data_IF_709408681496
#
_entry.id   IF_709408681496
#
_cell.length_a   1.000
_cell.length_b   1.000
_cell.length_c   1.000
_cell.angle_alpha   90.00
_cell.angle_beta   90.00
_cell.angle_gamma   90.00
#
_symmetry.space_group_name_H-M   'P 1'
#
loop_
_entity.id
_entity.type
_entity.pdbx_description
1 polymer ?
#
# COMPACT_ATOMS: atom_id res chain seq x y z
N UNK A 1 6.55 -6.32 12.88
CA UNK A 1 6.02 -7.11 13.63
C UNK A 1 4.79 -7.75 12.98
N UNK A 2 4.90 -8.90 12.69
CA UNK A 2 4.63 -9.67 11.50
C UNK A 2 3.12 -10.40 11.84
N UNK A 3 2.01 -9.88 10.74
CA UNK A 3 0.88 -9.95 10.99
C UNK A 3 0.19 -11.30 10.28
N UNK A 4 1.11 -11.85 8.97
CA UNK A 4 0.11 -12.72 8.48
C UNK A 4 1.60 -13.15 7.95
N UNK A 5 1.59 -14.22 7.69
CA UNK A 5 2.87 -15.07 6.55
C UNK A 5 2.10 -16.29 5.78
N UNK A 6 2.05 -16.10 4.15
CA UNK A 6 1.71 -16.17 3.45
C UNK A 6 2.78 -17.33 2.25
N UNK A 7 2.77 -17.95 1.27
CA UNK A 7 3.78 -18.69 0.99
C UNK A 7 5.02 -18.45 0.05
N UNK A 8 4.90 -17.09 -0.13
CA UNK A 8 6.33 -15.92 -0.84
C UNK A 8 6.49 -14.34 -0.39
N UNK A 9 5.03 -14.44 0.46
CA UNK A 9 5.13 -13.13 1.37
C UNK A 9 4.72 -13.01 2.50
N UNK A 10 4.99 -11.89 3.11
CA UNK A 10 4.21 -11.50 4.32
C UNK A 10 3.55 -10.23 4.65
N UNK A 11 2.60 -9.86 5.50
CA UNK A 11 1.93 -8.44 6.15
C UNK A 11 2.51 -8.13 7.21
N UNK A 12 3.27 -7.04 7.58
CA UNK A 12 3.76 -6.23 8.92
C UNK A 12 2.81 -5.05 9.11
N UNK A 13 2.20 -4.80 10.12
CA UNK A 13 1.94 -3.24 10.51
C UNK A 13 3.38 -2.15 10.23
N UNK A 14 3.13 -1.23 9.64
CA UNK A 14 4.08 -0.29 9.36
C UNK A 14 4.85 0.11 10.57
N UNK A 15 6.33 0.92 10.70
CA UNK A 15 6.75 1.07 11.78
C UNK A 15 5.77 2.58 11.53
N UNK A 16 5.43 3.61 12.94
CA UNK A 16 5.10 4.62 12.56
C UNK A 16 3.98 4.49 11.65
N UNK A 17 2.86 4.05 12.10
CA UNK A 17 1.81 4.20 10.88
C UNK A 17 1.28 5.49 10.74
N UNK A 18 0.93 5.66 9.70
CA UNK A 18 0.68 7.30 8.64
C UNK A 18 -0.75 7.71 9.44
N UNK A 19 -1.85 7.24 9.56
CA UNK A 19 -3.26 7.11 10.27
C UNK A 19 -2.28 6.78 11.86
N UNK A 20 -3.17 7.43 13.27
CA UNK A 20 -3.11 6.86 14.07
C UNK A 20 -4.52 5.59 14.25
N UNK A 21 -4.58 4.99 15.24
CA UNK A 21 -5.47 3.19 15.55
C UNK A 21 -6.66 4.12 14.93
N UNK A 22 -6.93 4.71 15.58
CA UNK A 22 -8.39 5.77 15.72
C UNK A 22 -8.97 6.13 14.35
N UNK A 23 -8.21 6.55 13.62
CA UNK A 23 -8.22 7.52 12.23
C UNK A 23 -9.41 7.00 11.72
N UNK A 24 -9.90 5.57 11.47
CA UNK A 24 -11.11 4.76 10.83
C UNK A 24 -11.81 4.41 11.78
N UNK A 25 -12.09 4.86 13.14
CA UNK A 25 -12.99 4.30 13.86
C UNK A 25 -14.30 4.50 13.37
N UNK A 26 -14.72 5.39 13.37
CA UNK A 26 -15.72 5.90 12.62
C UNK A 26 -16.63 4.98 11.36
N UNK A 27 -15.26 4.12 10.59
CA UNK A 27 -15.58 3.50 9.42
C UNK A 27 -15.62 1.75 9.95
N UNK A 28 -15.44 1.66 11.45
CA UNK A 28 -15.21 0.22 11.81
C UNK A 28 -13.84 -0.54 11.44
N UNK A 29 -12.88 0.19 11.56
CA UNK A 29 -11.36 -0.38 11.75
C UNK A 29 -10.73 0.29 13.01
N UNK A 30 -10.12 -0.33 14.06
CA UNK A 30 -9.94 0.22 14.80
C UNK A 30 -8.52 0.06 15.75
N UNK A 31 -8.19 -0.14 14.29
CA UNK A 31 -5.94 0.02 14.38
C UNK A 31 -5.74 0.82 12.52
N UNK A 32 -4.22 1.16 12.67
CA UNK A 32 -3.80 2.30 11.86
C UNK A 32 -3.97 1.88 10.46
N UNK A 33 -4.32 0.42 10.17
CA UNK A 33 -4.67 -0.08 8.73
C UNK A 33 -3.37 0.43 7.65
N UNK A 34 -2.21 0.59 7.76
CA UNK A 34 -1.01 0.95 7.27
C UNK A 34 0.07 -0.06 7.30
N UNK A 35 0.28 -0.91 6.09
CA UNK A 35 0.35 -2.11 6.37
C UNK A 35 1.27 -2.36 5.37
N UNK A 36 2.23 -2.95 5.18
CA UNK A 36 3.22 -3.34 4.12
C UNK A 36 2.99 -5.12 3.69
N UNK A 37 3.13 -5.17 2.52
CA UNK A 37 3.28 -6.56 1.91
C UNK A 37 4.59 -6.70 1.52
N UNK A 38 4.95 -7.42 1.80
CA UNK A 38 6.73 -7.69 1.80
C UNK A 38 6.93 -9.18 1.53
N UNK A 39 8.04 -9.73 0.12
CA UNK A 39 8.04 -11.24 -0.48
C UNK A 39 9.17 -11.32 0.62
N UNK A 40 9.23 -12.90 0.65
CA UNK A 40 10.66 -13.44 1.55
C UNK A 40 11.58 -13.38 0.93
N UNK A 41 11.75 -13.09 -0.17
CA UNK A 41 12.90 -12.86 -1.01
C UNK A 41 13.27 -11.80 -1.00
N UNK A 42 14.28 -11.39 -0.67
CA UNK A 42 15.24 -10.31 -0.44
C UNK A 42 15.68 -9.52 -1.76
N UNK A 43 14.83 -8.83 -2.89
CA UNK A 43 15.42 -8.40 -3.91
C UNK A 43 14.40 -7.11 -3.81
N UNK A 44 15.11 -5.53 -4.53
CA UNK A 44 14.69 -4.38 -4.72
C UNK A 44 13.32 -4.35 -6.16
N UNK A 45 13.30 -5.60 -7.47
CA UNK A 45 12.78 -5.59 -7.77
C UNK A 45 11.92 -6.80 -8.04
N UNK A 46 11.18 -7.23 -8.61
CA UNK A 46 10.38 -8.72 -9.41
C UNK A 46 11.25 -9.39 -10.35
N UNK A 47 11.70 -8.28 -11.25
CA UNK A 47 12.61 -8.63 -12.32
C UNK A 47 14.15 -9.26 -11.45
N UNK A 48 14.36 -8.66 -10.76
CA UNK A 48 15.90 -9.33 -9.40
C UNK A 48 15.44 -10.56 -8.96
N UNK A 49 13.76 -11.51 -8.79
CA UNK A 49 13.85 -12.52 -8.34
C UNK A 49 13.29 -13.19 -9.31
N UNK A 50 13.97 -13.10 -10.91
CA UNK A 50 13.43 -14.10 -11.72
C UNK A 50 12.56 -15.21 -11.87
N UNK A 51 12.85 -16.40 -11.71
CA UNK A 51 11.53 -17.64 -12.03
C UNK A 51 10.52 -17.71 -11.00
N UNK A 52 10.92 -16.47 -9.75
CA UNK A 52 10.49 -16.52 -8.40
C UNK A 52 9.11 -15.56 -8.72
N UNK A 53 9.16 -14.16 -9.74
CA UNK A 53 8.56 -12.92 -9.75
C UNK A 53 7.01 -13.65 -9.83
N UNK A 54 6.41 -14.04 -10.26
CA UNK A 54 5.36 -14.86 -10.61
C UNK A 54 4.60 -15.24 -9.42
N UNK A 55 4.92 -16.09 -9.02
CA UNK A 55 4.62 -16.53 -7.65
C UNK A 55 4.73 -15.45 -6.57
N UNK A 56 5.53 -14.86 -6.21
CA UNK A 56 5.42 -13.52 -5.35
C UNK A 56 4.80 -12.56 -6.00
N UNK A 57 4.88 -11.96 -7.07
CA UNK A 57 3.51 -11.22 -7.45
C UNK A 57 1.84 -11.90 -7.10
N UNK A 58 1.96 -13.11 -7.45
CA UNK A 58 0.52 -13.66 -6.91
C UNK A 58 0.25 -13.92 -5.38
N UNK A 59 1.20 -14.10 -4.77
CA UNK A 59 1.11 -13.94 -3.48
C UNK A 59 0.57 -12.76 -2.72
N UNK A 60 1.70 -11.68 -3.01
CA UNK A 60 1.35 -10.45 -2.55
C UNK A 60 -0.42 -9.90 -3.27
N UNK A 61 -0.34 -9.96 -4.53
CA UNK A 61 -1.46 -9.45 -5.10
C UNK A 61 -2.76 -10.36 -4.05
N UNK A 62 -2.33 -11.76 -3.78
CA UNK A 62 -3.37 -12.14 -2.92
C UNK A 62 -3.83 -11.11 -1.50
N UNK A 63 -3.06 -10.99 -0.92
CA UNK A 63 -3.10 -10.42 0.02
C UNK A 63 -3.16 -9.01 0.55
N UNK A 64 -3.08 -8.05 -1.02
CA UNK A 64 -3.27 -7.02 -1.42
C UNK A 64 -4.98 -6.94 -1.46
N UNK A 65 -5.74 -8.14 -2.43
CA UNK A 65 -7.12 -8.08 -2.28
C UNK A 65 -7.71 -8.57 -1.53
N UNK A 66 -6.91 -9.74 -0.35
CA UNK A 66 -7.91 -10.28 1.00
C UNK A 66 -8.10 -8.42 1.58
N UNK A 67 -7.39 -7.80 2.02
CA UNK A 67 -6.84 -6.43 2.89
C UNK A 67 -8.19 -5.43 2.07
N UNK A 68 -8.05 -5.77 0.86
CA UNK A 68 -9.18 -4.53 0.14
C UNK A 68 -10.37 -5.05 0.74
N UNK A 69 -10.87 -6.49 0.06
CA UNK A 69 -12.03 -7.27 1.22
C UNK A 69 -12.66 -6.60 2.30
N UNK A 70 -11.41 -6.72 3.26
CA UNK A 70 -11.64 -7.03 4.79
C UNK A 70 -11.91 -5.18 4.87
N UNK A 71 -11.20 -4.66 4.31
CA UNK A 71 -11.35 -2.71 4.36
C UNK A 71 -13.25 -2.27 4.02
N UNK A 72 -13.50 -3.00 2.43
CA UNK A 72 -14.56 -2.64 1.97
C UNK A 72 -15.71 -3.30 3.23
N UNK A 73 -15.32 -4.72 3.60
CA UNK A 73 -16.45 -5.04 4.06
C UNK A 73 -16.57 -4.29 5.98
N UNK A 74 -15.57 -4.33 6.49
CA UNK A 74 -15.62 -3.70 7.70
C UNK A 74 -15.87 -2.46 7.78
N UNK A 75 -16.03 -1.78 7.22
CA UNK A 75 -16.34 -0.72 7.00
C UNK A 75 -17.34 -0.04 6.04
N UNK A 76 -18.53 -1.07 5.85
CA UNK A 76 -19.63 -0.94 4.91
C UNK A 76 -19.19 -0.26 3.44
N UNK A 77 -18.38 -0.19 3.09
CA UNK A 77 -18.28 0.05 1.88
C UNK A 77 -17.96 1.70 1.58
N UNK A 78 -17.53 2.35 2.89
CA UNK A 78 -17.25 3.56 2.94
C UNK A 78 -15.55 3.49 2.61
N UNK A 79 -14.98 3.28 2.83
CA UNK A 79 -13.46 2.73 2.51
C UNK A 79 -13.37 2.09 1.61
N UNK A 80 -11.99 2.53 0.85
CA UNK A 80 -11.45 1.93 -0.53
C UNK A 80 -9.73 1.74 -0.10
N UNK A 81 -9.25 1.58 -1.25
CA UNK A 81 -7.60 1.34 -0.47
C UNK A 81 -6.71 1.92 -1.71
N UNK A 82 -5.48 2.60 -1.33
CA UNK A 82 -4.33 3.01 -1.96
C UNK A 82 -3.52 1.75 -1.75
N UNK A 83 -2.65 1.17 -2.49
CA UNK A 83 -1.63 0.89 -2.23
C UNK A 83 -0.46 1.30 -3.14
N UNK A 84 1.10 1.28 -2.86
CA UNK A 84 2.03 1.71 -3.67
C UNK A 84 3.40 0.70 -3.65
N UNK A 85 4.29 0.68 -4.12
CA UNK A 85 4.91 0.52 -4.78
C UNK A 85 6.38 1.09 -5.50
N UNK A 86 7.32 1.19 -4.63
CA UNK A 86 8.96 1.65 -5.17
C UNK A 86 9.76 0.57 -5.81
N UNK A 87 9.63 0.49 -6.89
CA UNK A 87 10.75 -0.66 -8.04
C UNK A 87 12.12 -0.03 -8.23
N UNK A 88 13.02 -0.08 -7.44
CA UNK A 88 14.36 0.18 -8.08
C UNK A 88 15.61 -0.67 -7.99
N UNK A 89 15.95 -0.63 -9.13
CA UNK A 89 17.42 -1.83 -8.95
C UNK A 89 18.55 -1.58 -7.83
N UNK A 90 18.25 -0.52 -7.62
CA UNK A 90 19.39 0.15 -6.42
C UNK A 90 18.86 0.54 -5.17
N UNK A 91 17.52 -0.32 -5.27
CA UNK A 91 16.96 -0.28 -4.00
C UNK A 91 17.59 -1.70 -3.31
N UNK A 92 16.99 -2.10 -1.91
CA UNK A 92 17.17 -3.08 -1.03
C UNK A 92 16.52 -4.41 -1.29
N UNK A 93 14.56 -3.91 -0.61
CA UNK A 93 13.86 -4.60 -0.97
C UNK A 93 12.96 -3.95 -1.09
N UNK A 94 11.97 -4.71 -2.30
CA UNK A 94 10.51 -4.24 -2.56
C UNK A 94 9.97 -4.83 -1.60
N UNK A 95 8.42 -3.77 -1.49
CA UNK A 95 7.28 -4.07 -0.61
C UNK A 95 6.26 -3.00 -1.11
N UNK A 96 5.24 -3.54 -1.05
CA UNK A 96 4.26 -2.79 -1.10
C UNK A 96 3.35 -2.32 -0.12
N UNK A 97 3.37 -0.43 0.68
CA UNK A 97 2.58 0.31 1.20
C UNK A 97 0.90 -0.21 1.14
N UNK A 98 0.00 -0.59 2.03
CA UNK A 98 -1.54 -0.51 1.91
C UNK A 98 -2.15 0.50 2.90
N UNK A 99 -2.81 1.29 2.41
CA UNK A 99 -3.58 2.16 3.45
C UNK A 99 -4.94 2.64 2.45
N UNK A 100 -6.03 2.83 3.66
CA UNK A 100 -7.48 2.86 3.31
C UNK A 100 -7.73 4.35 3.30
N UNK A 101 -8.46 4.47 2.45
CA UNK A 101 -8.48 6.06 1.93
C UNK A 101 -10.20 5.62 2.02
N UNK A 102 -10.80 7.50 2.44
CA UNK A 102 -12.41 7.29 1.95
C UNK A 102 -12.42 7.12 0.63
N UNK A 103 -14.11 6.32 0.25
CA UNK A 103 -14.52 5.93 -1.71
C UNK A 103 -14.62 7.28 -1.95
N UNK A 104 -15.21 7.92 -0.96
CA UNK A 104 -15.28 9.43 -1.64
C UNK A 104 -14.33 10.22 -2.57
N UNK A 105 -13.10 9.73 -1.71
CA UNK A 105 -12.20 10.55 -2.50
C UNK A 105 -11.32 10.08 -3.97
N UNK A 106 -11.37 8.53 -3.70
CA UNK A 106 -11.44 8.19 -4.59
C UNK A 106 -12.24 8.23 -5.97
N UNK A 107 -13.68 8.44 -5.81
CA UNK A 107 -14.70 8.28 -6.76
C UNK A 107 -14.51 10.12 -7.18
N UNK A 108 -13.91 10.97 -6.49
CA UNK A 108 -13.87 12.23 -6.92
C UNK A 108 -12.57 12.29 -7.80
N UNK A 109 -12.04 11.42 -8.15
CA UNK A 109 -10.37 11.33 -8.58
C UNK A 109 -9.75 12.06 -7.42
N UNK A 110 -9.92 12.07 -6.55
CA UNK A 110 -8.68 13.22 -5.99
C UNK A 110 -7.39 12.55 -4.93
N UNK A 111 -7.90 11.22 -5.00
CA UNK A 111 -6.22 10.59 -4.72
C UNK A 111 -5.66 10.15 -5.95
N UNK A 112 -5.68 10.41 -6.92
CA UNK A 112 -5.16 10.68 -8.41
C UNK A 112 -4.64 11.59 -8.79
N UNK A 113 -5.95 12.54 -8.48
CA UNK A 113 -4.73 14.17 -8.80
C UNK A 113 -3.77 14.20 -7.95
N UNK A 114 -3.82 13.91 -6.28
CA UNK A 114 -3.06 14.13 -5.17
C UNK A 114 -1.64 13.77 -5.84
N UNK A 115 -1.67 12.72 -6.09
CA UNK A 115 -0.13 11.32 -6.74
C UNK A 115 0.50 12.50 -7.97
N UNK A 116 -0.66 13.21 -8.93
CA UNK A 116 -0.07 13.90 -10.12
C UNK A 116 0.52 15.11 -9.73
N UNK A 117 -0.33 15.48 -8.88
CA UNK A 117 -0.12 17.11 -8.48
C UNK A 117 1.43 17.17 -7.55
N UNK A 118 1.32 15.88 -6.43
CA UNK A 118 2.76 15.77 -5.87
C UNK A 118 3.55 15.63 -6.75
N UNK A 119 4.10 14.98 -7.66
CA UNK A 119 4.77 14.60 -8.37
C UNK A 119 5.22 15.74 -9.24
N UNK A 120 4.32 16.60 -9.96
CA UNK A 120 4.59 17.73 -10.66
C UNK A 120 5.07 18.82 -9.76
N UNK A 121 4.85 18.95 -8.37
CA UNK A 121 5.46 19.66 -7.52
C UNK A 121 6.83 19.73 -7.08
N UNK A 122 7.12 18.17 -7.35
CA UNK A 122 8.51 17.79 -7.15
C UNK A 122 9.37 17.65 -8.56
N UNK A 123 8.70 18.17 -9.64
CA UNK A 123 9.60 17.95 -10.95
C UNK A 123 9.52 16.40 -11.19
N UNK A 124 9.02 15.73 -10.93
CA UNK A 124 8.77 13.56 -11.52
C UNK A 124 7.84 13.82 -13.00
N UNK A 125 8.26 13.09 -13.40
CA UNK A 125 7.71 12.67 -14.43
C UNK A 125 6.25 12.44 -14.22
N UNK A 126 5.42 12.10 -15.44
CA UNK A 126 4.08 12.24 -15.15
C UNK A 126 3.61 10.59 -15.06
N UNK A 127 2.63 10.59 -14.73
CA UNK A 127 1.82 9.17 -14.21
C UNK A 127 1.48 8.28 -15.59
N UNK A 128 1.17 7.50 -16.22
CA UNK A 128 0.33 6.68 -16.67
C UNK A 128 -0.25 5.93 -16.22
N UNK A 129 -1.79 5.83 -16.96
CA UNK A 129 -2.62 4.49 -16.36
C UNK A 129 -1.75 3.22 -17.24
N UNK A 130 -1.41 2.19 -16.23
CA UNK A 130 -0.82 1.28 -17.04
C UNK A 130 -0.74 -0.22 -16.04
N UNK A 131 -1.15 -1.52 -16.65
CA UNK A 131 -0.88 -2.59 -16.13
C UNK A 131 0.09 -3.30 -16.30
N UNK A 132 1.12 -3.31 -15.41
CA UNK A 132 2.71 -3.69 -15.27
C UNK A 132 2.73 -5.40 -14.88
N UNK A 133 1.54 -5.61 -14.45
CA UNK A 133 1.49 -6.87 -13.89
C UNK A 133 2.82 -6.85 -12.89
N UNK A 134 3.72 -8.30 -12.82
CA UNK A 134 4.58 -8.00 -11.68
C UNK A 134 5.87 -7.24 -12.70
N UNK A 135 5.63 -6.45 -13.81
CA UNK A 135 6.88 -5.51 -13.63
C UNK A 135 8.21 -6.34 -14.57
N UNK A 136 8.08 -7.86 -14.58
CA UNK A 136 9.27 -8.41 -14.35
C UNK A 136 10.32 -7.63 -16.35
N UNK A 137 9.73 -7.43 -17.38
CA UNK A 137 9.85 -6.85 -18.14
C UNK A 137 10.16 -5.15 -18.63
N UNK A 138 10.03 -4.68 -17.25
CA UNK A 138 10.04 -3.25 -17.46
C UNK A 138 11.66 -2.82 -16.81
N UNK A 139 12.26 -2.30 -18.17
CA UNK A 139 13.60 -2.05 -18.16
C UNK A 139 13.90 -0.76 -16.87
N UNK A 140 13.17 -0.11 -16.44
CA UNK A 140 13.48 1.14 -16.01
C UNK A 140 13.01 1.09 -14.67
N UNK A 141 13.45 2.12 -13.59
CA UNK A 141 12.85 2.39 -12.13
C UNK A 141 11.56 2.81 -12.33
N UNK A 142 10.79 2.44 -10.93
CA UNK A 142 9.86 3.09 -11.51
C UNK A 142 8.75 3.06 -10.01
N UNK A 143 7.96 3.95 -9.70
CA UNK A 143 6.98 4.46 -8.70
C UNK A 143 5.61 3.87 -9.54
N UNK A 144 4.72 2.96 -8.63
CA UNK A 144 3.66 2.47 -8.82
C UNK A 144 2.39 2.31 -7.71
N UNK A 145 1.33 2.95 -8.10
CA UNK A 145 0.07 2.96 -7.46
C UNK A 145 -0.92 2.63 -8.14
N UNK A 146 -1.76 1.66 -6.97
CA UNK A 146 -3.01 1.17 -7.43
C UNK A 146 -4.35 1.86 -6.63
N UNK A 147 -4.88 2.13 -6.75
CA UNK A 147 -6.31 2.66 -6.46
C UNK A 147 -7.51 1.95 -6.38
N UNK A 148 -8.02 1.63 -5.83
CA UNK A 148 -9.15 0.87 -5.08
C UNK A 148 -10.35 0.79 -4.72
N UNK A 149 -11.53 0.78 -4.98
CA UNK A 149 -12.58 1.06 -4.37
C UNK A 149 -13.90 0.18 -4.53
N UNK A 150 -14.47 -0.20 -3.75
CA UNK A 150 -15.50 -0.88 -3.98
C UNK A 150 -17.09 -0.16 -2.93
N UNK A 151 -17.93 0.33 -3.45
CA UNK A 151 -19.28 1.03 -2.47
C UNK A 151 -20.13 -0.18 -2.69
N UNK A 152 -20.42 -1.49 -3.06
CA UNK A 152 -21.73 -2.38 -3.69
C UNK A 152 -22.63 -2.00 -4.06
N UNK A 153 -22.28 -0.80 -4.83
CA UNK A 153 -23.79 -0.28 -5.40
C UNK A 153 -23.28 -0.37 -6.64
N UNK A 154 -21.99 0.80 -7.24
CA UNK A 154 -21.67 1.10 -8.65
C UNK A 154 -20.84 -0.08 -9.41
N UNK A 155 -20.07 -0.83 -8.52
CA UNK A 155 -19.41 -1.88 -8.19
C UNK A 155 -17.77 -1.54 -8.23
N UNK A 156 -16.86 -2.59 -9.01
CA UNK A 156 -15.21 -2.25 -8.31
C UNK A 156 -14.57 -1.28 -9.22
N UNK A 157 -14.25 -0.17 -8.59
CA UNK A 157 -13.23 0.71 -9.45
C UNK A 157 -11.62 0.33 -9.26
N UNK A 158 -10.86 0.11 -10.28
CA UNK A 158 -9.42 -0.27 -10.03
C UNK A 158 -8.92 0.74 -11.11
N UNK A 159 -7.55 1.31 -10.39
CA UNK A 159 -6.68 1.82 -11.15
C UNK A 159 -5.59 1.45 -11.14
N UNK A 160 -4.43 1.36 -12.16
CA UNK A 160 -2.85 1.49 -11.85
C UNK A 160 -2.31 2.47 -12.54
N UNK A 161 -1.59 3.47 -11.79
CA UNK A 161 -0.82 4.27 -12.38
C UNK A 161 0.50 4.03 -12.03
N UNK A 162 1.41 4.31 -13.10
CA UNK A 162 2.32 4.30 -13.23
C UNK A 162 3.65 5.45 -13.18
N UNK A 163 4.72 5.88 -12.76
CA UNK A 163 5.64 6.98 -13.18
C UNK A 163 7.32 6.32 -12.96
N UNK A 164 7.41 6.13 -14.11
CA UNK A 164 8.79 5.54 -14.32
C UNK A 164 9.57 6.62 -13.83
N UNK A 165 10.68 6.29 -13.50
CA UNK A 165 11.61 7.05 -12.88
C UNK A 165 13.27 6.85 -13.77
N UNK A 166 14.38 8.02 -13.55
CA UNK A 166 14.85 7.78 -14.46
C UNK A 166 16.00 8.40 -13.67
N UNK A 167 17.54 8.38 -14.08
CA UNK A 167 18.36 8.98 -12.98
C UNK A 167 19.21 10.38 -13.26
N UNK A 168 17.97 10.92 -13.68
CA UNK A 168 18.35 12.50 -13.70
C UNK A 168 17.86 13.52 -12.80
N UNK A 169 17.17 12.66 -11.78
CA UNK A 169 16.99 13.24 -10.39
C UNK A 169 16.76 12.20 -9.16
N UNK A 170 16.86 12.53 -7.66
CA UNK A 170 16.75 11.93 -6.59
C UNK A 170 15.67 11.50 -6.65
N UNK A 171 14.55 10.27 -6.38
CA UNK A 171 13.35 10.13 -5.92
C UNK A 171 13.43 10.54 -4.68
N UNK A 172 12.62 10.51 -4.19
CA UNK A 172 12.00 10.41 -2.58
C UNK A 172 11.03 9.47 -1.97
N UNK A 173 11.65 8.41 -1.25
CA UNK A 173 11.37 7.22 -0.62
C UNK A 173 10.05 7.29 -0.10
N UNK A 174 9.80 8.51 0.45
CA UNK A 174 8.61 8.76 1.14
C UNK A 174 7.80 9.20 0.43
N UNK A 175 7.70 9.23 -0.84
CA UNK A 175 6.62 9.80 -1.71
C UNK A 175 5.34 9.24 -1.63
N UNK A 176 5.27 8.16 -1.83
CA UNK A 176 3.59 7.75 -1.53
C UNK A 176 3.28 7.95 -0.15
N UNK A 177 3.88 8.15 0.65
CA UNK A 177 3.70 8.42 2.01
C UNK A 177 2.63 9.82 2.71
N UNK A 178 4.16 10.93 1.52
CA UNK A 178 4.00 12.31 1.34
C UNK A 178 2.74 12.28 1.19
N UNK A 179 2.47 12.42 -0.44
CA UNK A 179 1.05 12.08 -1.01
C UNK A 179 -0.11 12.06 0.15
N UNK A 180 -0.11 10.37 0.50
CA UNK A 180 -1.51 10.53 1.61
C UNK A 180 -1.20 11.13 2.30
N UNK A 181 -0.28 11.55 3.69
CA UNK A 181 -0.35 12.65 4.51
C UNK A 181 -0.90 13.56 3.83
N UNK A 182 -0.85 14.17 3.21
CA UNK A 182 -1.22 15.24 2.58
C UNK A 182 -2.93 15.53 2.12
N UNK A 183 -3.14 14.09 1.27
CA UNK A 183 -4.76 13.98 1.30
C UNK A 183 -5.50 13.89 2.39
N UNK A 184 -4.43 13.19 3.11
CA UNK A 184 -5.54 12.75 4.41
C UNK A 184 -5.46 13.89 5.64
N UNK A 185 -4.67 15.10 5.74
CA UNK A 185 -4.55 16.35 6.55
C UNK A 185 -3.71 15.68 7.91
N UNK A 186 -2.37 14.48 7.31
CA UNK A 186 -2.10 13.97 8.53
C UNK A 186 -0.28 14.23 8.48
N UNK A 187 0.09 15.46 7.56
CA UNK A 187 1.33 16.35 7.51
C UNK A 187 2.17 15.89 8.96
N UNK A 188 1.47 16.23 10.27
CA UNK A 188 2.66 16.41 11.44
C UNK A 188 2.87 14.71 11.62
N UNK A 189 2.27 13.66 11.02
CA UNK A 189 2.88 12.24 11.24
C UNK A 189 3.52 11.84 9.97
N UNK A 190 4.45 12.85 9.13
CA UNK A 190 4.84 12.37 7.98
C UNK A 190 6.57 11.75 8.30
N UNK A 191 6.97 12.26 8.86
CA UNK A 191 8.37 11.16 9.71
C UNK A 191 7.82 10.35 10.50
N UNK A 192 7.77 8.95 9.76
CA UNK A 192 7.58 7.78 10.84
C UNK A 192 8.54 7.88 12.48
N UNK A 193 9.64 8.80 12.07
CA UNK A 193 10.40 8.45 13.28
C UNK A 193 9.62 9.63 14.38
N UNK A 194 8.77 10.06 13.89
CA UNK A 194 7.82 11.01 14.84
C UNK A 194 6.87 10.86 15.47
N UNK A 195 6.76 9.64 15.32
CA UNK A 195 5.15 8.79 15.52
C UNK A 195 5.51 7.09 15.63
N UNK A 196 6.55 7.25 16.04
CA UNK A 196 7.51 5.84 16.72
C UNK A 196 6.04 5.38 17.48
N UNK A 197 5.61 3.85 17.70
CA UNK A 197 5.03 3.16 18.77
C UNK A 197 5.76 2.46 19.63
N UNK A 198 5.25 2.45 21.23
CA UNK A 198 5.63 1.72 21.56
C UNK A 198 5.62 0.47 21.50
N UNK A 199 6.38 -0.69 21.86
CA UNK A 199 5.93 -2.05 21.59
C UNK A 199 4.91 -2.48 21.82
N UNK A 200 4.25 -2.16 23.01
CA UNK A 200 2.87 -2.86 23.72
C UNK A 200 2.03 -2.00 22.69
N UNK A 201 2.27 -1.00 21.89
CA UNK A 201 1.22 -0.52 20.91
C UNK A 201 1.21 -1.19 19.86
N UNK A 202 2.73 -1.60 19.66
CA UNK A 202 2.56 -1.88 18.01
C UNK A 202 1.87 -3.70 17.93
N UNK A 203 2.19 -4.01 19.37
CA UNK A 203 1.63 -5.45 19.40
C UNK A 203 0.29 -5.27 19.39
N UNK A 204 -0.40 -4.42 20.37
CA UNK A 204 -2.13 -4.17 20.30
C UNK A 204 -2.45 -3.74 18.54
N UNK A 205 -1.81 -3.31 17.96
CA UNK A 205 -2.09 -2.67 16.64
C UNK A 205 -1.88 -3.91 15.72
N UNK A 206 -1.06 -4.88 15.86
CA UNK A 206 -1.23 -6.38 15.15
C UNK A 206 -2.17 -7.40 15.70
N UNK A 207 -2.37 -7.67 17.21
CA UNK A 207 -3.51 -8.21 17.12
C UNK A 207 -4.70 -8.19 17.08
N UNK A 208 -4.93 -6.44 16.30
CA UNK A 208 -6.14 -6.34 15.96
C UNK A 208 -6.48 -6.29 14.82
N UNK A 209 -5.38 -5.75 13.98
CA UNK A 209 -5.16 -6.34 12.43
C UNK A 209 -5.55 -8.09 12.46
N UNK A 210 -4.73 -8.72 12.90
CA UNK A 210 -4.99 -10.05 13.28
C UNK A 210 -6.43 -10.67 13.17
N UNK A 211 -7.29 -10.36 14.17
CA UNK A 211 -8.44 -10.51 14.46
C UNK A 211 -8.93 -10.03 13.88
N UNK A 212 -9.27 -9.17 12.96
CA UNK A 212 -10.07 -8.36 11.87
C UNK A 212 -9.91 -8.96 10.88
N UNK A 213 -8.24 -9.20 10.15
CA UNK A 213 -8.41 -9.95 9.61
C UNK A 213 -8.50 -11.16 8.85
N UNK A 214 -8.74 -12.37 10.21
CA UNK A 214 -9.02 -13.25 10.35
C UNK A 214 -9.55 -13.94 9.45
N UNK A 215 -11.15 -13.54 8.94
CA UNK A 215 -12.30 -13.83 7.96
C UNK A 215 -11.43 -13.95 6.61
N UNK A 216 -10.16 -13.28 6.25
CA UNK A 216 -9.89 -13.14 4.92
C UNK A 216 -8.84 -13.60 5.00
N UNK A 217 -8.14 -13.99 5.87
CA UNK A 217 -6.51 -14.36 6.10
C UNK A 217 -6.71 -16.04 5.47
N UNK A 218 -6.19 -15.88 3.93
CA UNK A 218 -5.88 -17.40 3.34
C UNK A 218 -4.48 -18.19 3.70
N UNK A 219 -4.00 -17.14 4.88
CA UNK A 219 -2.91 -17.94 5.13
C UNK A 219 -2.59 -18.81 5.88
N UNK A 220 -3.77 -18.86 7.08
CA UNK A 220 -4.21 -20.02 7.81
C UNK A 220 -4.80 -21.39 7.50
N UNK A 221 -4.95 -21.66 5.73
CA UNK A 221 -5.34 -22.87 5.31
C UNK A 221 -4.21 -23.70 5.42
N UNK A 222 -3.37 -23.40 5.29
CA UNK A 222 -1.96 -24.18 5.02
C UNK A 222 -0.89 -24.87 6.26
#
# INVERSE_FOLDING_TARGET
MICCIGTEAYVTTAKGPLPGPDHFASSGLSFPCHQLIIPLSHESTFQAMGEDADKTYKDMTRFKEAMQAMVASQSKYKLGAVTWEISRQKGIHIHWQFLPVSHHLIRKGLVEAAFKVEAENQKYPTFQEEDLGPATNEPTDFFRVWIWADDGETGIQSKELVMRLDDSFRFDLQFGRRVMAKLLGLEARLSWRDVVQSTPEEIEDVNRFKSTFKPWDFSLEE
#
